data_IF_149921633942
#
_entry.id   IF_149921633942
#
_cell.length_a   1.000
_cell.length_b   1.000
_cell.length_c   1.000
_cell.angle_alpha   90.00
_cell.angle_beta   90.00
_cell.angle_gamma   90.00
#
_symmetry.space_group_name_H-M   'P 1'
#
loop_
_entity.id
_entity.type
_entity.pdbx_description
1 polymer ?
#
# COMPACT_ATOMS: atom_id res chain seq x y z
N UNK A 1 -5.68 -8.20 1.97
CA UNK A 1 -5.43 -8.02 0.59
C UNK A 1 -4.52 -6.59 0.76
N UNK A 2 -4.07 -5.96 0.17
CA UNK A 2 -4.40 -4.33 -0.05
C UNK A 2 -4.20 -4.10 -1.05
N UNK A 3 -4.97 -2.96 -1.47
CA UNK A 3 -4.82 -2.04 -2.73
C UNK A 3 -4.19 -0.85 -2.56
N UNK A 4 -3.64 -0.05 -3.58
CA UNK A 4 -2.60 1.00 -3.33
C UNK A 4 -2.88 1.66 -4.44
N UNK A 5 -3.27 3.14 -4.14
CA UNK A 5 -3.66 4.04 -5.59
C UNK A 5 -2.60 4.92 -5.20
N UNK A 6 -2.41 5.66 -6.31
CA UNK A 6 -0.94 6.34 -6.39
C UNK A 6 -1.34 7.44 -7.25
N UNK A 7 -1.82 8.80 -6.86
CA UNK A 7 -1.52 9.67 -8.01
C UNK A 7 -0.66 10.05 -8.85
N UNK A 8 0.85 9.88 -8.59
CA UNK A 8 1.48 9.41 -9.32
C UNK A 8 2.96 8.44 -9.45
N UNK A 9 2.60 7.40 -10.36
CA UNK A 9 3.32 6.35 -10.56
C UNK A 9 4.43 6.46 -10.53
N UNK A 10 5.32 7.54 -10.44
CA UNK A 10 6.62 7.68 -10.69
C UNK A 10 6.95 7.56 -9.39
N UNK A 11 6.57 7.89 -8.44
CA UNK A 11 6.36 8.07 -6.70
C UNK A 11 6.23 6.38 -6.25
N UNK A 12 5.95 5.35 -7.10
CA UNK A 12 6.10 4.33 -6.56
C UNK A 12 6.91 3.55 -5.59
N UNK A 13 8.61 3.91 -5.85
CA UNK A 13 9.64 3.38 -5.89
C UNK A 13 10.11 3.92 -4.31
N UNK A 14 9.58 5.11 -4.04
CA UNK A 14 9.75 5.81 -2.78
C UNK A 14 8.45 5.24 -1.61
N UNK A 15 7.18 4.96 -2.22
CA UNK A 15 6.42 4.20 -1.59
C UNK A 15 6.52 3.10 -1.18
N UNK A 16 7.19 2.26 -2.06
CA UNK A 16 7.61 0.22 -1.73
C UNK A 16 8.75 0.68 -0.92
N UNK A 17 9.71 1.44 -1.09
CA UNK A 17 10.62 1.44 0.64
C UNK A 17 9.63 2.07 1.75
N UNK A 18 8.93 2.80 1.88
CA UNK A 18 8.39 3.38 3.24
C UNK A 18 7.19 1.68 3.63
N UNK A 19 6.76 1.76 2.62
CA UNK A 19 5.49 0.34 2.49
C UNK A 19 6.44 -0.71 3.13
N UNK A 20 7.51 -1.09 2.36
CA UNK A 20 8.12 -2.35 3.04
C UNK A 20 8.61 -2.34 4.65
N UNK A 21 9.61 -1.22 4.89
CA UNK A 21 9.77 -0.90 6.71
C UNK A 21 8.38 -1.21 7.13
N UNK A 22 7.45 -0.53 6.53
CA UNK A 22 6.32 -0.96 8.08
C UNK A 22 5.65 -2.60 8.01
N UNK A 23 6.44 -3.24 6.95
CA UNK A 23 5.54 -4.82 6.72
C UNK A 23 6.51 -5.71 7.39
N UNK A 24 8.01 -5.14 7.66
CA UNK A 24 8.88 -6.26 7.98
C UNK A 24 8.97 -6.75 9.14
N UNK A 25 9.20 -8.23 8.89
CA UNK A 25 9.11 -9.18 9.89
C UNK A 25 7.57 -9.98 9.92
N UNK A 26 6.82 -9.17 8.78
CA UNK A 26 5.36 -10.16 8.91
C UNK A 26 5.40 -10.90 7.69
N UNK A 27 4.26 -11.74 7.86
CA UNK A 27 4.16 -12.23 6.63
C UNK A 27 2.87 -11.33 5.17
N UNK A 28 3.69 -10.99 4.22
CA UNK A 28 3.58 -10.10 3.42
C UNK A 28 2.09 -10.28 2.53
N UNK A 29 1.32 -9.04 2.66
CA UNK A 29 -0.45 -9.43 2.24
C UNK A 29 -0.08 -9.73 0.87
N UNK A 30 -1.25 -10.52 -0.04
CA UNK A 30 -1.82 -9.93 -1.60
C UNK A 30 -1.76 -8.91 -1.90
N UNK A 31 -1.06 -8.00 -2.60
CA UNK A 31 -1.23 -6.81 -3.11
C UNK A 31 -1.50 -6.17 -4.48
N UNK A 32 -2.18 -5.12 -4.62
CA UNK A 32 -2.55 -4.73 -6.17
C UNK A 32 -2.24 -3.18 -5.83
N UNK A 33 -1.43 -2.69 -7.02
CA UNK A 33 -0.90 -1.36 -6.96
C UNK A 33 -0.87 -0.66 -8.19
N UNK A 34 -1.54 0.27 -8.10
CA UNK A 34 -2.00 1.22 -9.54
C UNK A 34 -2.03 2.85 -9.55
N UNK A 35 -1.64 3.32 -10.49
CA UNK A 35 -1.70 4.89 -10.58
C UNK A 35 -3.11 5.46 -10.69
N UNK A 36 -3.67 6.17 -10.14
CA UNK A 36 -5.19 7.17 -10.53
C UNK A 36 -5.24 8.11 -10.63
N UNK A 37 -6.12 9.10 -10.94
CA UNK A 37 -6.53 10.21 -11.53
C UNK A 37 -6.33 11.48 -10.92
N UNK A 38 -6.66 11.10 -9.68
CA UNK A 38 -7.42 12.04 -8.09
C UNK A 38 -7.41 11.39 -7.58
N UNK A 39 -6.82 12.02 -5.95
CA UNK A 39 -7.59 11.05 -4.85
C UNK A 39 -8.19 12.05 -4.03
N UNK A 40 -8.74 11.86 -2.90
CA UNK A 40 -9.62 12.62 -1.85
C UNK A 40 -8.23 13.70 -1.25
N UNK A 41 -8.97 14.71 -0.90
CA UNK A 41 -8.47 15.83 -0.38
C UNK A 41 -6.87 16.35 -0.92
N UNK A 42 -6.67 15.90 -2.05
CA UNK A 42 -5.43 16.06 -2.45
C UNK A 42 -4.14 15.15 -2.31
N UNK A 43 -4.32 13.52 -1.30
CA UNK A 43 -3.30 12.75 -0.98
C UNK A 43 -2.87 12.04 -2.60
N UNK A 44 -1.38 12.11 -1.98
CA UNK A 44 -0.53 11.33 -3.03
C UNK A 44 -0.59 9.83 -3.21
N UNK A 45 -1.06 9.11 -1.60
CA UNK A 45 -1.59 7.89 -1.71
C UNK A 45 -2.76 7.54 -1.06
N UNK A 46 -3.39 6.67 -1.77
CA UNK A 46 -4.27 6.09 -0.88
C UNK A 46 -4.71 4.77 -0.17
N UNK A 47 -4.52 3.90 1.05
CA UNK A 47 -3.81 2.22 1.01
C UNK A 47 -5.73 1.76 1.67
N UNK A 48 -6.07 0.79 0.90
CA UNK A 48 -6.95 0.08 0.99
C UNK A 48 -6.89 -1.29 1.52
N UNK A 49 -6.85 -1.83 2.86
CA UNK A 49 -6.52 -3.12 3.37
C UNK A 49 -7.89 -3.77 4.19
N UNK A 50 -8.33 -4.59 3.69
CA UNK A 50 -8.62 -6.15 4.35
C UNK A 50 -7.90 -6.94 5.16
N UNK A 51 -8.02 -7.22 6.29
CA UNK A 51 -7.21 -7.76 7.28
C UNK A 51 -8.15 -9.38 7.97
N UNK A 52 -8.10 -10.36 8.47
CA UNK A 52 -8.78 -10.90 9.11
C UNK A 52 -7.84 -10.86 10.59
N UNK A 53 -8.30 -11.38 11.75
CA UNK A 53 -7.42 -11.68 13.12
C UNK A 53 -6.24 -12.68 13.03
N UNK A 54 -4.96 -11.88 13.62
CA UNK A 54 -3.75 -13.02 13.20
C UNK A 54 -3.17 -12.98 12.09
N UNK A 55 -3.46 -12.16 11.15
CA UNK A 55 -3.31 -11.77 9.98
C UNK A 55 -1.48 -11.25 10.13
N UNK A 56 -0.41 -11.42 9.38
CA UNK A 56 0.65 -11.10 9.36
C UNK A 56 1.51 -11.83 10.49
N UNK A 57 1.48 -12.49 11.41
CA UNK A 57 1.88 -13.30 12.43
C UNK A 57 2.40 -14.68 11.89
N UNK A 58 3.46 -15.03 11.96
CA UNK A 58 4.44 -16.24 11.49
C UNK A 58 3.62 -17.26 12.78
#
# INVERSE_FOLDING_TARGET
MVTVLLEDMAEFGEFNEVYAAWLEGTILPARAAYGVRELPAGAKVEVVARAVRGSGSN
#
